data_IF_336296697566
#
_entry.id   IF_336296697566
#
_cell.length_a   1.000
_cell.length_b   1.000
_cell.length_c   1.000
_cell.angle_alpha   90.00
_cell.angle_beta   90.00
_cell.angle_gamma   90.00
#
_symmetry.space_group_name_H-M   'P 1'
#
loop_
_entity.id
_entity.type
_entity.pdbx_description
1 polymer ?
#
# COMPACT_ATOMS: atom_id res chain seq x y z
N UNK A 1 -59.56 14.24 -21.27
CA UNK A 1 -57.97 13.69 -21.71
C UNK A 1 -57.05 14.40 -20.61
N UNK A 2 -57.28 14.16 -19.45
CA UNK A 2 -55.87 14.34 -19.12
C UNK A 2 -55.24 13.25 -18.25
N UNK A 3 -54.04 13.52 -19.03
CA UNK A 3 -52.81 11.82 -18.60
C UNK A 3 -52.33 11.96 -17.06
N UNK A 4 -52.89 10.55 -16.77
CA UNK A 4 -52.24 9.92 -15.56
C UNK A 4 -50.83 9.64 -15.66
N UNK A 5 -49.75 10.68 -15.52
CA UNK A 5 -48.50 10.14 -15.00
C UNK A 5 -48.02 8.95 -14.29
N UNK A 6 -48.11 8.35 -14.78
CA UNK A 6 -47.05 6.84 -14.52
C UNK A 6 -46.14 7.25 -14.32
N UNK A 7 -46.13 7.24 -12.26
CA UNK A 7 -44.80 6.90 -11.54
C UNK A 7 -44.29 5.37 -12.06
N UNK A 8 -43.08 5.94 -12.73
CA UNK A 8 -41.91 4.26 -13.29
C UNK A 8 -41.39 4.20 -11.81
N UNK A 9 -41.99 3.76 -11.55
CA UNK A 9 -41.36 3.00 -9.81
C UNK A 9 -40.03 2.23 -10.61
N UNK A 10 -39.09 2.59 -10.32
CA UNK A 10 -37.45 2.08 -10.78
C UNK A 10 -37.59 0.94 -9.64
N UNK A 11 -38.01 -0.45 -9.85
CA UNK A 11 -38.18 -1.43 -9.12
C UNK A 11 -35.73 -1.65 -9.20
N UNK A 12 -35.65 -1.20 -7.79
CA UNK A 12 -34.06 -1.77 -7.84
C UNK A 12 -34.21 -3.09 -8.21
N UNK A 13 -33.84 -3.95 -9.20
CA UNK A 13 -33.44 -5.65 -9.30
C UNK A 13 -31.95 -5.98 -8.36
N UNK A 14 -32.55 -6.17 -7.41
CA UNK A 14 -32.22 -7.13 -6.06
C UNK A 14 -30.69 -7.74 -7.40
N UNK A 15 -29.22 -7.69 -7.16
CA UNK A 15 -28.41 -8.65 -7.39
C UNK A 15 -28.56 -10.10 -7.49
N UNK A 16 -28.41 -10.69 -8.93
CA UNK A 16 -28.97 -12.18 -8.89
C UNK A 16 -27.70 -12.67 -8.63
N UNK A 17 -27.87 -13.82 -7.93
CA UNK A 17 -26.20 -14.63 -7.34
C UNK A 17 -25.47 -14.73 -9.22
N UNK A 18 -26.12 -14.83 -9.94
CA UNK A 18 -24.93 -14.30 -11.28
C UNK A 18 -24.54 -13.06 -11.41
N UNK A 19 -24.78 -12.04 -10.63
CA UNK A 19 -24.54 -10.91 -11.20
C UNK A 19 -23.47 -10.75 -10.28
N UNK A 20 -23.69 -11.13 -8.77
CA UNK A 20 -22.73 -11.39 -7.55
C UNK A 20 -21.33 -11.82 -8.24
N UNK A 21 -21.14 -12.83 -8.92
CA UNK A 21 -20.77 -14.02 -9.28
C UNK A 21 -19.83 -12.74 -10.29
N UNK A 22 -20.49 -12.30 -11.53
CA UNK A 22 -19.33 -11.67 -12.74
C UNK A 22 -18.66 -10.51 -11.69
N UNK A 23 -19.33 -9.80 -10.60
CA UNK A 23 -18.94 -8.84 -10.15
C UNK A 23 -17.43 -9.40 -9.06
N UNK A 24 -17.51 -10.41 -8.65
CA UNK A 24 -16.46 -10.96 -7.89
C UNK A 24 -15.54 -11.42 -8.60
N UNK A 25 -15.96 -11.70 -10.29
CA UNK A 25 -15.28 -11.93 -11.06
C UNK A 25 -14.29 -11.08 -11.52
N UNK A 26 -15.05 -10.48 -12.01
CA UNK A 26 -14.04 -8.76 -12.35
C UNK A 26 -13.32 -8.24 -11.01
N UNK A 27 -13.74 -8.36 -9.74
CA UNK A 27 -12.45 -7.51 -8.73
C UNK A 27 -11.87 -8.36 -8.43
N UNK A 28 -11.63 -9.96 -8.69
CA UNK A 28 -10.62 -10.72 -8.58
C UNK A 28 -9.38 -10.34 -9.86
N UNK A 29 -9.93 -10.30 -10.82
CA UNK A 29 -9.41 -10.01 -12.12
C UNK A 29 -8.56 -8.57 -12.04
N UNK A 30 -9.43 -7.51 -11.35
CA UNK A 30 -8.60 -6.49 -11.23
C UNK A 30 -7.16 -6.63 -10.27
N UNK A 31 -7.38 -7.50 -9.65
CA UNK A 31 -6.58 -7.33 -8.06
C UNK A 31 -5.72 -8.18 -8.73
N UNK A 32 -5.66 -9.02 -9.82
CA UNK A 32 -4.67 -9.97 -9.97
C UNK A 32 -3.59 -9.42 -11.39
N UNK A 33 -4.41 -8.11 -12.68
CA UNK A 33 -3.55 -7.41 -13.23
C UNK A 33 -2.71 -6.46 -12.23
N UNK A 34 -3.18 -6.12 -11.19
CA UNK A 34 -2.27 -5.11 -10.51
C UNK A 34 -1.46 -5.72 -9.61
N UNK A 35 -1.40 -6.99 -9.17
CA UNK A 35 -0.56 -7.89 -8.36
C UNK A 35 0.71 -8.08 -9.37
N UNK A 36 0.16 -8.20 -10.66
CA UNK A 36 1.23 -8.49 -11.42
C UNK A 36 1.96 -7.09 -11.71
N UNK A 37 1.56 -6.34 -12.01
CA UNK A 37 1.76 -5.12 -12.45
C UNK A 37 3.18 -4.50 -11.04
N UNK A 38 3.03 -4.78 -9.92
CA UNK A 38 3.43 -4.54 -8.72
C UNK A 38 4.61 -5.32 -8.98
N UNK A 39 4.51 -6.79 -9.14
CA UNK A 39 5.67 -7.66 -9.43
C UNK A 39 6.61 -7.47 -10.21
N UNK A 40 6.25 -6.94 -11.20
CA UNK A 40 7.13 -6.60 -12.15
C UNK A 40 7.81 -5.25 -12.35
N UNK A 41 7.47 -4.52 -11.64
CA UNK A 41 7.96 -3.50 -11.09
C UNK A 41 9.02 -3.39 -9.66
N UNK A 42 8.51 -4.50 -8.99
CA UNK A 42 9.65 -5.01 -8.07
C UNK A 42 10.47 -5.90 -8.18
N UNK A 43 10.23 -6.74 -8.96
CA UNK A 43 11.47 -7.15 -10.08
C UNK A 43 12.59 -6.41 -10.66
N UNK A 44 11.66 -5.57 -11.14
CA UNK A 44 12.81 -4.21 -12.09
C UNK A 44 13.48 -3.67 -10.96
N UNK A 45 12.91 -3.15 -9.99
CA UNK A 45 13.64 -2.14 -8.63
C UNK A 45 14.84 -3.84 -8.12
N UNK A 46 14.33 -4.61 -7.94
CA UNK A 46 15.48 -5.34 -7.10
C UNK A 46 16.73 -5.68 -8.48
N UNK A 47 16.24 -5.99 -9.21
CA UNK A 47 16.98 -5.56 -10.52
C UNK A 47 18.28 -4.76 -10.70
N UNK A 48 17.49 -3.82 -10.95
CA UNK A 48 18.38 -2.62 -10.29
C UNK A 48 19.55 -2.23 -9.36
N UNK A 49 19.06 -2.74 -7.66
CA UNK A 49 19.55 -2.68 -7.15
C UNK A 49 20.76 -3.62 -7.04
N UNK A 50 20.22 -4.71 -7.25
CA UNK A 50 21.45 -5.94 -7.70
C UNK A 50 22.58 -5.49 -8.52
N UNK A 51 22.30 -4.54 -9.45
CA UNK A 51 23.23 -3.71 -10.90
C UNK A 51 24.11 -3.15 -10.04
N UNK A 52 23.13 -1.83 -9.13
CA UNK A 52 23.13 -0.80 -8.47
C UNK A 52 25.05 -0.83 -7.55
N UNK A 53 25.48 -2.11 -7.21
CA UNK A 53 26.66 -2.38 -6.64
C UNK A 53 26.52 -1.96 -5.20
N UNK A 54 25.51 -1.16 -4.85
CA UNK A 54 24.71 -1.02 -3.49
C UNK A 54 24.22 -2.47 -2.36
N UNK A 55 24.89 -3.35 -2.42
CA UNK A 55 24.87 -4.19 -1.75
C UNK A 55 25.60 -4.15 -0.21
N UNK A 56 24.99 -4.50 0.77
CA UNK A 56 25.43 -3.73 1.78
C UNK A 56 26.49 -5.08 2.49
N UNK A 57 27.48 -5.14 1.33
CA UNK A 57 28.64 -6.49 1.17
C UNK A 57 29.80 -5.59 1.76
N UNK A 58 30.23 -4.64 2.32
CA UNK A 58 31.05 -3.93 3.19
C UNK A 58 30.94 -2.64 3.64
N UNK A 59 29.20 -2.12 3.86
CA UNK A 59 29.19 -1.14 5.32
C UNK A 59 28.80 -1.72 6.50
N UNK A 60 30.41 -1.33 6.93
CA UNK A 60 30.44 -1.32 8.84
C UNK A 60 29.19 -0.57 9.28
N UNK A 61 28.59 -1.32 10.02
CA UNK A 61 27.32 -0.76 10.62
C UNK A 61 27.88 0.45 11.60
N UNK A 62 27.49 1.83 11.80
CA UNK A 62 27.58 2.86 12.19
C UNK A 62 28.27 2.38 13.45
N UNK A 63 29.57 2.57 14.45
CA UNK A 63 29.22 2.53 15.61
C UNK A 63 28.65 3.44 16.38
N UNK A 64 27.98 2.98 17.55
CA UNK A 64 26.91 3.99 18.14
C UNK A 64 27.88 5.14 18.73
N UNK A 65 27.38 6.39 18.06
CA UNK A 65 28.78 7.24 19.06
C UNK A 65 28.02 7.01 20.61
N UNK A 66 29.57 6.78 21.36
CA UNK A 66 29.21 7.36 22.63
C UNK A 66 28.76 8.49 23.05
N UNK A 67 27.67 8.50 23.29
CA UNK A 67 26.74 10.23 23.71
C UNK A 67 27.59 10.74 25.04
N UNK A 68 27.69 12.04 24.73
CA UNK A 68 28.20 12.67 26.09
C UNK A 68 27.41 13.03 27.30
N UNK A 69 27.39 13.37 28.56
CA UNK A 69 26.73 13.50 29.20
C UNK A 69 25.75 14.92 29.05
N UNK A 70 26.17 15.73 28.13
CA UNK A 70 25.35 16.96 27.82
C UNK A 70 24.86 16.44 26.12
N UNK A 71 25.03 16.04 25.81
CA UNK A 71 24.21 15.43 24.51
C UNK A 71 22.54 14.31 24.92
N UNK A 72 23.30 13.17 26.24
CA UNK A 72 22.37 12.40 26.70
C UNK A 72 21.42 13.56 27.68
N UNK A 73 21.52 14.35 27.97
CA UNK A 73 20.71 15.56 28.54
C UNK A 73 20.04 16.42 27.62
N UNK A 74 20.48 16.95 26.85
CA UNK A 74 19.67 17.44 25.47
C UNK A 74 18.52 16.85 25.20
N UNK A 75 18.86 15.02 24.74
CA UNK A 75 17.91 14.32 24.08
C UNK A 75 16.68 13.80 25.12
N UNK A 76 17.32 13.87 26.15
CA UNK A 76 16.26 13.44 27.39
C UNK A 76 15.63 14.52 27.39
N UNK A 77 15.64 16.44 27.43
CA UNK A 77 14.89 17.24 27.29
C UNK A 77 14.32 17.51 26.14
N UNK A 78 14.87 16.94 24.83
CA UNK A 78 13.93 17.20 23.68
C UNK A 78 13.24 15.79 23.45
N UNK A 79 12.91 15.05 24.47
CA UNK A 79 12.20 13.37 24.36
C UNK A 79 12.34 12.51 23.87
N UNK A 80 13.28 12.64 23.08
CA UNK A 80 13.52 11.63 22.08
C UNK A 80 14.49 10.32 22.52
N UNK A 81 14.57 10.29 23.39
CA UNK A 81 14.78 8.79 24.38
C UNK A 81 13.93 7.68 24.70
N UNK A 82 12.46 7.96 24.18
CA UNK A 82 11.13 7.14 23.94
C UNK A 82 10.65 6.51 23.22
N UNK A 83 11.16 6.65 21.54
CA UNK A 83 10.27 5.93 20.69
C UNK A 83 11.19 4.78 20.17
N UNK A 84 11.90 3.50 20.32
CA UNK A 84 12.28 2.49 20.02
C UNK A 84 11.99 1.34 20.04
#
# INVERSE_FOLDING_TARGET
MEETKEEVQEEEKKPTLISQAEEAAAKLKEQNDRQEELLNRQEEMMSMAALSGKGEAGITPAIPKEETAEEYAKKVMSGDVGNG
#
